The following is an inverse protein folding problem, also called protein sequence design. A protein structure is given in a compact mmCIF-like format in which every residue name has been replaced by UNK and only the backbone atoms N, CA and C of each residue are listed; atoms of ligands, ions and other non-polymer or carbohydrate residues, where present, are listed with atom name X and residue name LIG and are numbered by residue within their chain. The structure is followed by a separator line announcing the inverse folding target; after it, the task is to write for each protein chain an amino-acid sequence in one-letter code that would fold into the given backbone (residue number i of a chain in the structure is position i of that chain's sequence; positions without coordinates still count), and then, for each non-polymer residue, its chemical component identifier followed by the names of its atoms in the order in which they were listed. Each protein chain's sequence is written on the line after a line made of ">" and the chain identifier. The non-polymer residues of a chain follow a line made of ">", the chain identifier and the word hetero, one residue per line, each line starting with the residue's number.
data_IF_976693959411
#
_entry.id   IF_976693959411
#
_cell.length_a   1.000
_cell.length_b   1.000
_cell.length_c   1.000
_cell.angle_alpha   90.00
_cell.angle_beta   90.00
_cell.angle_gamma   90.00
#
_symmetry.space_group_name_H-M   'P 1'
#
loop_
_entity.id
_entity.type
_entity.pdbx_description
1 polymer ?
#
# COMPACT_ATOMS: atom_id res chain seq x y z
N UNK A 1 9.33 39.75 36.93
CA UNK A 1 9.03 39.44 35.82
C UNK A 1 9.60 38.58 34.60
N UNK A 2 8.88 37.38 34.00
CA UNK A 2 9.34 36.06 34.06
C UNK A 2 8.97 36.23 32.59
N UNK A 3 9.72 36.21 31.21
CA UNK A 3 9.55 36.00 29.87
C UNK A 3 9.34 34.48 29.81
N UNK A 4 7.96 34.18 29.42
CA UNK A 4 7.69 32.98 28.81
C UNK A 4 8.06 32.86 27.44
N UNK A 5 9.13 32.01 27.18
CA UNK A 5 10.12 32.00 26.15
C UNK A 5 8.77 30.56 25.56
N UNK A 6 7.90 31.27 23.96
CA UNK A 6 7.22 30.61 23.20
C UNK A 6 7.89 29.72 22.64
N UNK A 7 8.15 28.02 22.87
CA UNK A 7 8.23 27.44 21.70
C UNK A 7 7.40 27.15 20.97
N UNK A 8 7.58 27.79 19.98
CA UNK A 8 6.78 27.74 18.27
C UNK A 8 7.21 26.26 18.18
N UNK A 9 6.51 24.60 18.52
CA UNK A 9 6.44 23.67 17.59
C UNK A 9 6.31 24.04 17.03
N UNK A 10 7.58 24.12 15.38
CA UNK A 10 7.24 24.06 14.13
C UNK A 10 6.61 22.61 13.60
N UNK A 11 5.22 22.56 13.45
CA UNK A 11 4.60 21.61 12.70
C UNK A 11 5.19 21.58 11.25
N UNK A 12 5.92 20.42 11.44
CA UNK A 12 6.83 19.59 10.24
C UNK A 12 5.19 19.25 9.43
N UNK A 13 5.50 19.86 8.54
CA UNK A 13 4.28 19.24 7.17
C UNK A 13 4.36 17.86 7.17
N UNK A 14 3.38 17.41 7.75
CA UNK A 14 3.59 15.66 7.31
C UNK A 14 2.72 15.86 6.15
N UNK A 15 3.23 15.64 5.08
CA UNK A 15 3.10 15.14 3.85
C UNK A 15 2.25 14.67 3.41
N UNK A 16 1.10 15.52 2.85
CA UNK A 16 -0.65 14.57 2.33
C UNK A 16 0.02 13.15 1.81
N UNK A 17 -0.81 11.83 2.32
CA UNK A 17 -0.46 10.79 1.64
C UNK A 17 -1.44 10.70 1.04
N UNK A 18 -1.20 10.53 -0.58
CA UNK A 18 -1.88 10.48 -1.82
C UNK A 18 -2.05 9.10 -2.35
N UNK A 19 -0.98 8.53 -2.10
CA UNK A 19 -1.16 6.67 -2.27
C UNK A 19 -0.50 5.78 -1.10
N UNK A 20 -1.37 4.99 -0.99
CA UNK A 20 -1.72 3.85 -0.11
C UNK A 20 -1.21 2.73 -0.96
N UNK A 21 -0.32 2.07 -0.80
CA UNK A 21 0.22 0.58 -0.97
C UNK A 21 -0.26 -0.43 0.25
N UNK A 22 -0.89 -1.66 0.00
CA UNK A 22 -1.49 -2.28 0.78
C UNK A 22 -0.62 -3.52 0.37
N UNK A 23 -0.10 -4.22 1.19
CA UNK A 23 0.58 -5.58 0.90
C UNK A 23 -0.36 -6.70 1.68
N UNK A 24 0.59 -7.23 1.91
CA UNK A 24 -0.49 -8.65 2.87
C UNK A 24 -0.41 -9.30 4.22
N UNK A 25 1.14 -8.89 4.66
CA UNK A 25 1.34 -9.55 5.65
C UNK A 25 2.64 -9.02 6.45
N UNK A 26 2.90 -9.09 7.69
CA UNK A 26 3.91 -8.54 8.13
C UNK A 26 4.99 -9.79 8.29
N UNK A 27 6.33 -9.63 7.99
CA UNK A 27 7.43 -10.66 7.80
C UNK A 27 7.60 -11.25 9.11
N UNK A 28 8.25 -12.34 9.35
CA UNK A 28 8.18 -12.90 10.79
C UNK A 28 9.84 -11.89 11.19
N UNK A 29 10.72 -11.69 10.60
CA UNK A 29 11.94 -10.62 11.26
C UNK A 29 11.20 -9.11 10.57
N UNK A 30 10.76 -8.79 11.91
CA UNK A 30 10.57 -7.05 11.44
C UNK A 30 11.26 -6.12 10.74
N UNK A 31 13.06 -6.28 11.08
CA UNK A 31 13.87 -5.56 10.20
C UNK A 31 13.69 -5.59 8.92
N UNK A 32 13.29 -7.22 8.45
CA UNK A 32 12.55 -7.45 6.89
C UNK A 32 11.17 -6.48 6.29
N UNK A 33 10.97 -6.13 6.97
CA UNK A 33 9.69 -5.28 6.74
C UNK A 33 10.31 -4.22 6.05
N UNK A 34 8.54 -3.15 5.17
CA UNK A 34 9.37 -1.64 4.50
C UNK A 34 9.63 -0.65 5.11
N UNK A 35 9.54 -0.49 6.61
CA UNK A 35 10.32 0.15 7.57
C UNK A 35 11.26 -0.28 8.32
N UNK A 36 12.08 -1.58 8.04
CA UNK A 36 12.10 -2.13 8.99
C UNK A 36 14.25 -1.78 8.74
N UNK A 37 14.49 -1.58 7.41
CA UNK A 37 15.70 -1.46 6.71
C UNK A 37 15.01 -1.42 5.55
N UNK A 38 15.95 -0.24 4.78
CA UNK A 38 15.99 0.08 3.29
C UNK A 38 16.38 -1.57 2.33
N UNK A 39 17.10 -2.09 3.27
CA UNK A 39 17.85 -3.16 2.80
C UNK A 39 17.50 -4.32 2.95
N UNK A 40 16.08 -4.49 3.56
CA UNK A 40 15.29 -5.50 3.91
C UNK A 40 14.82 -6.25 3.06
N UNK A 41 13.88 -7.03 3.12
CA UNK A 41 13.68 -7.98 1.99
C UNK A 41 12.23 -7.51 1.71
N UNK A 42 11.76 -6.42 2.13
CA UNK A 42 9.96 -5.89 1.61
C UNK A 42 10.51 -4.90 0.77
N UNK A 43 11.60 -3.77 1.79
CA UNK A 43 12.05 -3.01 1.02
C UNK A 43 12.75 -2.81 -0.24
N UNK A 44 13.87 -3.75 -0.34
CA UNK A 44 14.66 -4.08 -1.26
C UNK A 44 14.05 -4.25 -2.57
N UNK A 45 12.70 -5.33 -2.35
CA UNK A 45 12.13 -5.41 -3.34
C UNK A 45 10.83 -4.63 -3.69
N UNK A 46 10.21 -3.82 -3.30
CA UNK A 46 9.83 -2.80 -4.01
C UNK A 46 10.21 -1.39 -4.44
N UNK A 47 11.43 -1.06 -3.56
CA UNK A 47 12.03 -0.38 -4.04
C UNK A 47 12.87 -0.90 -5.39
N UNK A 48 13.57 -2.15 -5.92
CA UNK A 48 13.73 -2.48 -7.40
C UNK A 48 12.68 -2.24 -8.22
N UNK A 49 11.49 -2.92 -7.46
CA UNK A 49 10.34 -2.35 -8.57
C UNK A 49 9.56 -0.94 -9.26
N UNK A 50 9.94 -0.06 -8.39
CA UNK A 50 9.90 1.38 -8.93
C UNK A 50 11.38 0.95 -9.65
N UNK A 51 11.97 0.92 -9.38
CA UNK A 51 13.24 1.72 -10.20
C UNK A 51 13.29 1.20 -11.57
N UNK A 52 12.50 -0.09 -11.49
CA UNK A 52 11.95 -0.76 -13.07
C UNK A 52 11.15 -0.42 -13.63
N UNK A 53 9.92 0.25 -13.13
CA UNK A 53 9.24 1.52 -13.56
C UNK A 53 9.85 2.90 -13.95
N UNK A 54 11.01 2.69 -13.92
CA UNK A 54 11.23 4.01 -13.93
C UNK A 54 11.59 5.33 -12.93
N UNK A 55 11.19 4.68 -12.09
CA UNK A 55 11.00 5.93 -11.01
C UNK A 55 12.15 5.34 -9.57
N UNK A 56 12.66 6.95 -9.56
CA UNK A 56 14.42 6.94 -9.53
C UNK A 56 14.61 6.49 -7.55
N UNK A 57 13.35 6.30 -6.97
CA UNK A 57 13.40 6.36 -5.70
C UNK A 57 14.46 5.05 -5.00
N UNK A 58 15.30 5.06 -4.32
CA UNK A 58 16.45 4.60 -3.54
C UNK A 58 16.55 4.13 -2.11
N UNK A 59 15.42 4.71 -1.25
CA UNK A 59 14.77 4.23 0.19
C UNK A 59 13.47 4.27 0.31
N UNK A 60 13.07 3.88 1.66
CA UNK A 60 11.29 3.63 2.17
C UNK A 60 11.31 5.33 2.29
N UNK A 61 12.03 5.82 2.18
CA UNK A 61 11.64 7.26 2.89
C UNK A 61 11.77 8.53 1.30
N UNK A 62 12.44 7.69 0.39
CA UNK A 62 11.78 8.64 -0.97
C UNK A 62 10.87 8.52 -1.34
N UNK A 63 10.20 6.84 -0.61
CA UNK A 63 8.86 6.69 -1.49
C UNK A 63 7.89 7.59 -0.31
N UNK A 64 8.17 7.45 1.16
CA UNK A 64 7.24 7.82 2.02
C UNK A 64 7.14 9.74 1.75
N UNK A 65 8.28 10.44 1.48
CA UNK A 65 8.43 11.55 0.83
C UNK A 65 7.48 12.26 -0.50
N UNK A 66 7.28 10.80 -1.02
CA UNK A 66 7.17 11.50 -2.47
C UNK A 66 5.05 11.67 -2.25
N UNK A 67 4.66 11.65 -1.00
CA UNK A 67 3.31 10.95 -0.52
C UNK A 67 2.49 9.72 -0.95
N UNK A 68 3.61 8.62 -0.91
CA UNK A 68 3.37 7.40 -1.45
C UNK A 68 3.62 6.45 0.53
N UNK A 69 2.50 5.72 1.13
CA UNK A 69 3.18 4.95 2.06
C UNK A 69 2.32 3.38 1.92
N UNK A 70 3.22 2.72 2.51
CA UNK A 70 3.02 1.31 2.31
C UNK A 70 2.97 0.71 3.61
N UNK A 71 1.73 -0.10 3.97
CA UNK A 71 1.00 -1.39 4.93
C UNK A 71 0.78 -2.61 4.65
N UNK A 72 0.88 -3.54 5.82
CA UNK A 72 0.50 -4.58 5.58
C UNK A 72 -0.87 -4.76 6.13
N UNK A 73 -1.87 -5.60 4.99
CA UNK A 73 -3.34 -5.54 5.61
C UNK A 73 -3.38 -6.80 7.51
N UNK A 74 -2.19 -7.85 7.46
CA UNK A 74 -2.26 -8.17 8.43
C UNK A 74 -1.30 -8.25 9.58
N UNK A 75 -1.06 -7.71 10.44
CA UNK A 75 -0.30 -6.81 11.32
C UNK A 75 0.23 -8.15 12.28
N UNK A 76 0.16 -9.70 12.13
CA UNK A 76 0.90 -10.70 12.89
C UNK A 76 1.40 -11.81 11.72
N UNK A 77 2.63 -11.87 11.95
CA UNK A 77 3.42 -13.01 10.63
C UNK A 77 2.99 -14.40 10.64
N UNK A 78 3.17 -14.54 9.52
CA UNK A 78 2.02 -16.12 8.74
C UNK A 78 2.53 -17.30 10.06
N UNK A 79 1.53 -18.01 10.24
CA UNK A 79 1.78 -19.67 10.86
C UNK A 79 2.14 -19.75 9.94
N UNK A 80 3.22 -20.99 9.66
CA UNK A 80 3.02 -21.79 8.50
C UNK A 80 2.94 -21.56 7.00
N UNK A 81 2.51 -21.69 6.48
CA UNK A 81 2.81 -21.48 4.90
C UNK A 81 1.24 -20.65 4.38
N UNK A 82 0.78 -20.42 5.21
CA UNK A 82 -0.76 -19.48 4.75
C UNK A 82 -1.03 -18.57 6.30
N UNK A 83 -1.56 -17.40 5.52
CA UNK A 83 -2.69 -16.41 6.44
C UNK A 83 -3.79 -16.93 6.70
N UNK A 84 -3.85 -17.10 7.84
CA UNK A 84 -5.45 -18.01 8.66
C UNK A 84 -6.45 -17.02 8.66
N UNK A 85 -7.52 -17.19 8.67
CA UNK A 85 -8.73 -16.45 8.86
C UNK A 85 -8.83 -15.72 9.89
N UNK A 86 -8.65 -16.21 11.08
CA UNK A 86 -8.48 -15.57 12.39
C UNK A 86 -7.54 -14.46 12.40
N UNK A 87 -6.41 -14.68 12.42
CA UNK A 87 -5.34 -13.32 12.13
C UNK A 87 -5.54 -12.62 10.97
N UNK A 88 -6.53 -13.10 10.08
CA UNK A 88 -7.42 -11.44 8.93
C UNK A 88 -8.39 -10.85 9.98
N UNK A 89 -9.10 -11.70 10.86
CA UNK A 89 -9.86 -11.28 11.39
C UNK A 89 -9.60 -10.08 12.54
N UNK A 90 -8.87 -10.59 13.45
CA UNK A 90 -8.12 -10.48 14.48
C UNK A 90 -7.27 -8.72 13.87
N UNK A 91 -6.88 -8.59 13.02
CA UNK A 91 -5.70 -7.49 11.86
C UNK A 91 -7.21 -6.56 11.52
N UNK A 92 -8.67 -7.35 11.07
CA UNK A 92 -9.21 -6.13 10.98
C UNK A 92 -9.59 -4.63 12.17
N UNK A 93 -9.70 -4.75 13.05
CA UNK A 93 -9.72 -3.11 13.99
C UNK A 93 -8.68 -2.66 13.72
N UNK A 94 -7.26 -2.84 13.39
CA UNK A 94 -5.90 -2.17 13.06
C UNK A 94 -5.94 -1.60 11.48
N UNK A 95 -6.13 -2.68 10.68
CA UNK A 95 -6.54 -2.26 9.26
C UNK A 95 -7.76 -1.21 8.73
N UNK A 96 -8.71 -0.92 9.71
CA UNK A 96 -9.54 -0.41 9.44
C UNK A 96 -9.12 1.05 9.89
N UNK A 97 -8.26 1.59 10.95
CA UNK A 97 -7.67 2.85 11.38
C UNK A 97 -6.88 3.02 10.35
N UNK A 98 -6.49 2.02 9.16
CA UNK A 98 -5.60 2.77 8.63
C UNK A 98 -5.72 3.17 7.20
N UNK A 99 -6.97 2.88 7.09
CA UNK A 99 -7.95 3.70 5.67
C UNK A 99 -8.98 4.83 6.51
N UNK A 100 -8.43 5.93 6.99
CA UNK A 100 -8.97 6.69 7.27
C UNK A 100 -9.82 8.05 6.44
N UNK A 101 -10.34 8.91 6.39
CA UNK A 101 -10.91 9.47 5.88
C UNK A 101 -9.75 10.76 5.40
N UNK A 102 -8.70 10.39 4.98
CA UNK A 102 -7.77 10.90 4.59
C UNK A 102 -8.01 11.93 3.06
N UNK A 103 -7.91 13.22 3.03
CA UNK A 103 -8.94 14.08 1.99
C UNK A 103 -7.75 13.79 0.63
N UNK A 104 -6.20 13.78 1.01
CA UNK A 104 -5.72 13.72 0.42
C UNK A 104 -5.41 12.21 -0.83
N UNK A 105 -6.22 11.57 -0.28
CA UNK A 105 -6.02 9.92 -0.89
C UNK A 105 -6.56 9.89 -1.89
N UNK A 106 -5.63 9.92 -2.98
CA UNK A 106 -6.40 9.19 -4.53
C UNK A 106 -6.35 7.88 -5.07
N UNK A 107 -5.06 6.89 -4.49
CA UNK A 107 -5.08 5.62 -5.11
C UNK A 107 -5.01 4.65 -3.96
N UNK A 108 -5.43 3.76 -4.22
CA UNK A 108 -4.82 2.81 -2.90
C UNK A 108 -4.89 1.27 -3.83
N UNK A 109 -3.45 1.02 -3.97
CA UNK A 109 -2.81 -0.74 -4.82
C UNK A 109 -3.42 -1.29 -3.76
N UNK A 110 -3.81 -2.24 -4.42
CA UNK A 110 -4.35 -3.81 -3.43
C UNK A 110 -3.12 -5.09 -3.77
N UNK A 111 -2.01 -5.14 -3.10
CA UNK A 111 -0.93 -6.05 -3.42
C UNK A 111 -1.09 -7.08 -2.92
N UNK A 112 -2.00 -8.13 -3.87
CA UNK A 112 -2.35 -9.50 -3.71
C UNK A 112 -3.69 -9.68 -2.98
N UNK A 113 -3.14 -11.44 -3.01
CA UNK A 113 -5.25 -11.59 -2.31
C UNK A 113 -5.76 -11.77 -1.71
N UNK A 114 -4.37 -11.36 -0.17
CA UNK A 114 -5.32 -11.76 1.13
C UNK A 114 -5.61 -9.55 1.29
N UNK A 115 -4.66 -8.65 0.49
CA UNK A 115 -4.83 -7.06 0.83
C UNK A 115 -6.09 -6.97 0.58
N UNK A 116 -6.60 -7.59 -1.19
CA UNK A 116 -7.73 -7.83 -2.05
C UNK A 116 -9.38 -8.40 -0.52
N UNK A 117 -8.82 -9.42 0.08
CA UNK A 117 -9.97 -9.60 0.96
C UNK A 117 -10.39 -8.71 2.39
N UNK A 118 -9.17 -8.42 2.70
CA UNK A 118 -9.03 -7.50 4.01
C UNK A 118 -10.18 -6.44 3.84
N UNK A 119 -9.62 -5.51 2.75
CA UNK A 119 -9.92 -4.38 1.89
C UNK A 119 -11.63 -4.69 1.73
N UNK A 120 -12.11 -5.94 0.86
CA UNK A 120 -13.35 -5.89 0.61
C UNK A 120 -14.33 -6.03 1.70
N UNK A 121 -13.28 -7.13 2.71
CA UNK A 121 -14.36 -6.77 4.32
C UNK A 121 -14.44 -5.54 4.74
N UNK A 122 -13.82 -4.49 4.54
CA UNK A 122 -14.29 -2.88 5.34
C UNK A 122 -15.32 -2.61 3.86
N UNK A 123 -14.60 -2.65 2.43
CA UNK A 123 -15.79 -2.23 1.70
C UNK A 123 -17.22 -2.10 1.58
N UNK A 124 -17.35 -3.92 2.13
CA UNK A 124 -18.34 -4.47 1.86
C UNK A 124 -19.49 -4.15 3.12
N UNK A 125 -19.11 -4.18 4.54
CA UNK A 125 -19.26 -3.97 6.13
C UNK A 125 -19.87 -2.37 5.72
N UNK A 126 -19.43 -1.44 4.60
CA UNK A 126 -19.99 0.59 4.26
C UNK A 126 -20.82 0.03 3.35
N UNK A 127 -20.78 -0.99 2.53
CA UNK A 127 -21.33 -0.67 1.23
C UNK A 127 -22.24 -1.46 0.83
N UNK A 128 -22.61 -2.89 1.62
CA UNK A 128 -23.08 -3.89 1.33
C UNK A 128 -22.42 -5.21 0.57
N UNK A 129 -21.83 -4.24 -0.30
CA UNK A 129 -21.02 -5.43 -1.29
C UNK A 129 -19.32 -5.73 -1.55
N UNK A 130 -18.88 -6.54 -2.32
CA UNK A 130 -17.20 -6.58 -2.60
C UNK A 130 -17.18 -5.53 -3.66
N UNK A 131 -16.27 -4.61 -3.29
CA UNK A 131 -15.53 -3.93 -4.77
C UNK A 131 -14.95 -4.67 -5.56
N UNK A 132 -13.86 -5.27 -5.09
CA UNK A 132 -13.16 -6.21 -6.18
C UNK A 132 -13.77 -7.29 -6.03
N UNK A 133 -14.28 -7.76 -7.29
CA UNK A 133 -14.55 -9.43 -7.51
C UNK A 133 -13.08 -10.21 -7.26
N UNK A 134 -13.98 -11.69 -6.71
CA UNK A 134 -13.50 -12.78 -6.77
C UNK A 134 -12.73 -13.36 -7.81
N UNK A 135 -11.94 -13.39 -8.74
CA UNK A 135 -11.60 -13.80 -9.94
C UNK A 135 -10.08 -13.39 -10.18
N UNK A 136 -9.16 -13.22 -11.12
CA UNK A 136 -7.92 -13.47 -10.89
C UNK A 136 -7.59 -11.97 -11.57
N UNK A 137 -6.56 -11.78 -10.75
CA UNK A 137 -5.91 -10.87 -10.83
C UNK A 137 -5.62 -9.74 -12.36
N UNK A 138 -4.99 -10.62 -12.99
CA UNK A 138 -4.51 -9.79 -14.29
C UNK A 138 -6.00 -9.57 -14.84
N UNK A 139 -7.34 -10.23 -14.94
CA UNK A 139 -8.73 -10.18 -15.18
C UNK A 139 -9.07 -8.57 -14.57
N UNK A 140 -8.82 -8.36 -13.46
CA UNK A 140 -9.27 -7.09 -12.57
C UNK A 140 -8.33 -6.18 -12.66
N UNK A 141 -7.33 -6.02 -13.44
CA UNK A 141 -6.41 -4.94 -13.25
C UNK A 141 -6.95 -4.02 -14.98
N UNK A 142 -7.59 -4.20 -15.65
CA UNK A 142 -8.26 -3.41 -16.58
C UNK A 142 -9.28 -2.50 -16.46
N UNK A 143 -10.30 -2.80 -15.30
CA UNK A 143 -11.34 -2.39 -14.60
C UNK A 143 -11.17 -0.81 -13.83
N UNK A 144 -11.86 0.03 -14.05
CA UNK A 144 -11.95 0.99 -12.98
C UNK A 144 -12.86 0.24 -11.53
N UNK A 145 -12.40 0.43 -10.69
CA UNK A 145 -13.11 0.18 -9.27
C UNK A 145 -12.76 1.87 -8.58
N UNK A 146 -13.42 2.18 -7.82
CA UNK A 146 -14.06 3.43 -7.25
C UNK A 146 -14.07 3.01 -5.25
N UNK A 147 -13.84 3.65 -4.62
CA UNK A 147 -14.08 4.11 -3.42
C UNK A 147 -13.88 5.03 -2.56
N UNK A 148 -15.35 5.58 -1.92
CA UNK A 148 -15.52 6.77 -1.76
C UNK A 148 -14.84 7.57 -2.33
N UNK A 149 -14.73 8.00 -3.96
CA UNK A 149 -14.09 8.40 -4.69
C UNK A 149 -12.23 8.38 -5.06
N UNK A 150 -11.86 7.36 -4.21
CA UNK A 150 -10.44 7.02 -4.38
C UNK A 150 -10.34 5.67 -5.46
N UNK A 151 -9.35 5.99 -5.90
CA UNK A 151 -9.02 4.78 -7.10
C UNK A 151 -8.35 3.52 -6.62
N UNK A 152 -8.84 2.50 -7.07
CA UNK A 152 -8.46 1.11 -6.22
C UNK A 152 -7.96 0.55 -7.30
N UNK A 153 -6.44 -0.50 -7.07
CA UNK A 153 -5.72 -1.04 -7.85
C UNK A 153 -5.41 -1.98 -7.54
N UNK A 154 -5.96 -3.03 -8.09
CA UNK A 154 -5.58 -4.71 -7.80
C UNK A 154 -4.45 -4.90 -8.21
N UNK A 155 -3.84 -5.60 -7.56
CA UNK A 155 -2.12 -6.39 -7.92
C UNK A 155 -1.53 -7.29 -7.60
N UNK A 156 -0.62 -7.54 -8.09
CA UNK A 156 -0.33 -8.58 -7.41
C UNK A 156 1.28 -8.04 -6.20
N UNK A 157 1.38 -9.31 -5.60
CA UNK A 157 2.36 -9.25 -3.95
C UNK A 157 3.50 -8.23 -4.66
N UNK A 158 3.95 -7.96 -3.45
CA UNK A 158 5.00 -7.33 -4.08
C UNK A 158 6.56 -7.61 -3.33
N UNK A 159 6.37 -8.50 -2.05
CA UNK A 159 7.31 -9.30 -1.42
C UNK A 159 7.69 -10.39 -1.78
N UNK A 160 8.06 -11.11 -1.37
CA UNK A 160 8.92 -12.54 -1.22
C UNK A 160 9.41 -12.95 -2.31
N UNK A 161 9.83 -14.39 -2.44
CA UNK A 161 10.84 -14.30 -3.56
C UNK A 161 9.80 -15.12 -4.81
N UNK A 162 9.11 -15.24 -5.03
CA UNK A 162 7.79 -15.50 -6.44
C UNK A 162 7.91 -14.39 -7.27
N UNK A 163 7.94 -12.91 -6.63
CA UNK A 163 8.03 -11.91 -7.55
C UNK A 163 9.04 -11.72 -8.19
N UNK A 164 10.48 -12.01 -7.56
CA UNK A 164 11.76 -12.34 -8.70
C UNK A 164 11.32 -13.56 -9.64
N UNK A 165 10.67 -14.58 -9.89
CA UNK A 165 11.07 -15.32 -10.63
C UNK A 165 10.05 -15.07 -11.22
N UNK A 166 8.41 -15.01 -11.12
CA UNK A 166 7.48 -14.92 -12.12
C UNK A 166 7.51 -13.42 -12.66
N UNK A 167 8.39 -13.84 -13.86
CA UNK A 167 8.67 -12.86 -14.29
C UNK A 167 7.36 -11.73 -15.57
N UNK A 168 6.01 -12.91 -15.36
CA UNK A 168 4.92 -11.69 -15.95
C UNK A 168 4.18 -11.16 -14.82
N UNK A 169 3.84 -11.56 -13.30
CA UNK A 169 3.65 -10.88 -12.85
C UNK A 169 4.60 -9.84 -11.99
N UNK A 170 5.93 -9.50 -12.45
CA UNK A 170 6.65 -8.92 -12.02
C UNK A 170 6.10 -8.13 -13.33
N UNK A 171 6.39 -8.12 -14.48
CA UNK A 171 5.93 -6.78 -14.98
C UNK A 171 4.58 -6.20 -15.16
N UNK A 172 3.91 -6.90 -14.55
CA UNK A 172 2.30 -6.38 -14.32
C UNK A 172 2.21 -5.28 -13.24
N UNK A 173 3.45 -5.44 -11.82
CA UNK A 173 3.27 -4.94 -10.71
C UNK A 173 3.86 -3.22 -11.38
N UNK A 174 5.16 -3.53 -11.76
CA UNK A 174 5.97 -2.66 -12.69
C UNK A 174 4.10 -1.87 -13.74
N UNK A 175 3.65 -2.19 -13.97
CA UNK A 175 2.86 -1.46 -15.07
C UNK A 175 1.38 -1.06 -13.93
N UNK A 176 1.31 -1.74 -12.99
CA UNK A 176 0.31 -1.45 -11.76
C UNK A 176 0.88 0.34 -10.92
N UNK A 177 2.65 0.00 -10.84
CA UNK A 177 3.56 1.10 -9.87
C UNK A 177 2.77 2.14 -10.98
N UNK A 178 3.60 2.31 -12.22
CA UNK A 178 3.38 2.85 -13.54
C UNK A 178 1.97 3.91 -13.32
N UNK A 179 0.64 2.92 -13.64
CA UNK A 179 -0.74 3.80 -13.31
C UNK A 179 -0.59 4.29 -12.39
N UNK A 180 -0.27 4.17 -11.08
CA UNK A 180 -0.46 4.55 -9.86
C UNK A 180 0.41 6.02 -9.86
N UNK A 181 1.44 6.18 -10.47
CA UNK A 181 2.27 7.63 -10.38
C UNK A 181 1.45 8.18 -11.67
N UNK A 182 1.10 7.71 -12.83
CA UNK A 182 0.50 8.84 -13.58
C UNK A 182 -0.71 9.17 -13.17
N UNK A 183 -1.69 8.55 -12.30
CA UNK A 183 -2.86 8.96 -11.43
C UNK A 183 -2.37 10.00 -10.52
N UNK A 184 -1.40 10.32 -9.78
CA UNK A 184 -0.81 11.58 -8.76
C UNK A 184 -0.13 12.11 -9.42
N UNK A 185 0.30 12.27 -10.83
CA UNK A 185 0.24 13.50 -11.48
C UNK A 185 -0.34 14.23 -12.51
N UNK A 186 -1.12 13.66 -12.93
CA UNK A 186 -2.50 14.19 -13.63
C UNK A 186 -3.26 14.72 -12.63
N UNK A 187 -3.27 14.65 -11.75
CA UNK A 187 -4.30 15.44 -10.73
C UNK A 187 -4.01 16.86 -10.20
N UNK A 188 -2.39 16.77 -10.38
CA UNK A 188 -1.53 18.20 -9.80
C UNK A 188 -1.80 19.01 -10.91
N UNK A 189 -2.22 18.83 -12.28
CA UNK A 189 -2.48 19.37 -13.15
C UNK A 189 -3.78 20.83 -13.08
N UNK A 190 -4.86 20.29 -12.12
CA UNK A 190 -6.27 20.56 -11.96
C UNK A 190 -6.21 21.80 -10.43
N UNK A 191 -5.19 22.19 -10.37
CA UNK A 191 -5.13 23.12 -9.02
C UNK A 191 -4.66 24.33 -9.37
#
# INVERSE_FOLDING_TARGET
>A
MWKTCGIRICMTDVKAIRALLINEVVPDDPRQDFHGSDTGAYAGSLISLFQEAGIGFRSMKDIDESGITVINAVNTPKQGRKITSLQMEESIPAFRKTLPERKDLEVIVLNGVVAKKMFNWIAKSETGRNLIPSIATYKLRNNVYMYRGIRVLPSYIVTGENIQIEKKKRAMVIEDLKTMIHLLEGNNGNQ
#
